data_IF_799510108675
#
_entry.id   IF_799510108675
#
_cell.length_a   1.000
_cell.length_b   1.000
_cell.length_c   1.000
_cell.angle_alpha   90.00
_cell.angle_beta   90.00
_cell.angle_gamma   90.00
#
_symmetry.space_group_name_H-M   'P 1'
#
loop_
_entity.id
_entity.type
_entity.pdbx_description
1 polymer ?
#
# COMPACT_ATOMS: atom_id res chain seq x y z
N UNK A 1 -6.53 -14.26 -42.54
CA UNK A 1 -7.42 -13.51 -42.86
C UNK A 1 -8.56 -13.69 -41.63
N UNK A 2 -8.64 -12.62 -40.91
CA UNK A 2 -9.66 -12.69 -39.72
C UNK A 2 -10.86 -11.70 -39.95
N UNK A 3 -11.63 -12.05 -41.36
CA UNK A 3 -12.75 -12.01 -41.88
C UNK A 3 -13.88 -12.74 -41.52
N UNK A 4 -14.74 -12.65 -41.26
CA UNK A 4 -15.86 -13.47 -40.81
C UNK A 4 -17.48 -13.32 -42.01
N UNK A 5 -17.10 -12.32 -42.52
CA UNK A 5 -17.72 -11.71 -43.62
C UNK A 5 -18.59 -10.83 -43.28
N UNK A 6 -18.64 -10.65 -41.84
CA UNK A 6 -19.74 -10.06 -41.56
C UNK A 6 -19.30 -8.52 -40.52
N UNK A 7 -18.10 -8.51 -40.04
CA UNK A 7 -17.44 -7.79 -38.56
C UNK A 7 -17.69 -8.80 -37.40
N UNK A 8 -17.05 -8.14 -36.43
CA UNK A 8 -17.18 -8.15 -34.87
C UNK A 8 -18.21 -7.64 -33.89
N UNK A 9 -19.09 -8.55 -33.21
CA UNK A 9 -19.74 -7.74 -32.28
C UNK A 9 -19.38 -7.94 -30.87
N UNK A 10 -19.43 -6.88 -30.04
CA UNK A 10 -19.42 -7.10 -28.89
C UNK A 10 -20.53 -6.89 -27.84
N UNK A 11 -21.04 -7.37 -27.09
CA UNK A 11 -22.32 -6.92 -26.28
C UNK A 11 -23.40 -7.52 -26.52
N UNK A 12 -23.62 -8.28 -27.79
CA UNK A 12 -24.83 -8.64 -28.73
C UNK A 12 -24.44 -9.26 -29.58
N UNK A 13 -25.40 -9.83 -30.20
CA UNK A 13 -24.90 -10.42 -31.42
C UNK A 13 -25.28 -9.58 -32.79
N UNK A 14 -25.17 -10.15 -34.13
CA UNK A 14 -25.45 -9.15 -34.93
C UNK A 14 -26.63 -8.40 -35.25
N UNK A 15 -27.51 -9.43 -34.78
CA UNK A 15 -28.52 -8.77 -34.92
C UNK A 15 -29.41 -7.79 -33.75
N UNK A 16 -28.36 -7.78 -32.81
CA UNK A 16 -28.51 -7.09 -32.10
C UNK A 16 -29.84 -7.86 -30.78
N UNK A 17 -29.26 -9.37 -30.91
CA UNK A 17 -30.07 -10.11 -30.02
C UNK A 17 -28.64 -11.10 -28.82
N UNK A 18 -29.59 -11.33 -28.00
CA UNK A 18 -28.67 -11.70 -26.83
C UNK A 18 -27.83 -11.28 -25.81
N UNK A 19 -28.82 -9.25 -26.17
CA UNK A 19 -27.66 -8.29 -25.14
C UNK A 19 -26.70 -8.89 -24.03
N UNK A 20 -25.60 -8.51 -24.12
CA UNK A 20 -24.75 -8.79 -22.29
C UNK A 20 -25.44 -7.32 -21.58
N UNK A 21 -25.86 -7.38 -20.21
CA UNK A 21 -26.69 -6.58 -19.64
C UNK A 21 -24.98 -6.22 -18.47
N UNK A 22 -24.08 -5.82 -18.55
CA UNK A 22 -22.92 -5.18 -17.65
C UNK A 22 -22.33 -3.86 -18.66
N UNK A 23 -21.03 -3.68 -18.36
CA UNK A 23 -19.76 -3.04 -19.02
C UNK A 23 -18.61 -3.80 -19.50
N UNK A 24 -18.42 -3.38 -20.88
CA UNK A 24 -17.31 -3.47 -21.27
C UNK A 24 -16.28 -2.87 -21.45
N UNK A 25 -15.24 -3.10 -21.35
CA UNK A 25 -13.56 -2.49 -21.52
C UNK A 25 -12.80 -3.11 -21.66
N UNK A 26 -11.62 -3.04 -21.98
CA UNK A 26 -10.61 -3.40 -22.42
C UNK A 26 -10.40 -4.53 -23.14
N UNK A 27 -11.11 -4.32 -24.65
CA UNK A 27 -11.09 -5.72 -25.41
C UNK A 27 -9.63 -5.57 -26.04
N UNK A 28 -9.33 -6.76 -26.23
CA UNK A 28 -7.86 -7.17 -27.22
C UNK A 28 -7.80 -8.58 -27.43
N UNK A 29 -7.18 -8.55 -28.46
CA UNK A 29 -7.48 -9.73 -29.40
C UNK A 29 -5.65 -9.87 -29.88
N UNK A 30 -5.05 -10.96 -29.88
CA UNK A 30 -3.60 -11.77 -29.89
C UNK A 30 -3.83 -12.69 -31.02
N UNK A 31 -2.59 -12.30 -31.62
CA UNK A 31 -2.13 -13.47 -32.79
C UNK A 31 -1.74 -14.65 -31.60
N UNK A 32 -1.86 -15.75 -31.30
CA UNK A 32 -1.35 -16.60 -30.78
C UNK A 32 -2.13 -16.92 -29.47
N UNK A 33 -1.85 -18.20 -28.57
CA UNK A 33 -2.28 -18.01 -27.19
C UNK A 33 -1.39 -17.68 -26.17
N UNK A 34 -1.86 -17.07 -25.75
CA UNK A 34 -1.07 -16.06 -24.24
C UNK A 34 -1.46 -17.56 -23.08
N UNK A 35 -0.37 -17.08 -22.32
CA UNK A 35 0.08 -18.38 -20.93
C UNK A 35 -1.37 -17.53 -19.82
N UNK A 36 -1.25 -18.58 -19.23
CA UNK A 36 -1.72 -18.33 -18.16
C UNK A 36 -1.53 -17.16 -16.72
N UNK A 37 -0.27 -17.13 -16.76
CA UNK A 37 0.71 -16.16 -15.68
C UNK A 37 0.43 -14.79 -16.47
N UNK A 38 0.94 -14.96 -17.80
CA UNK A 38 0.29 -13.35 -18.33
C UNK A 38 -1.17 -13.04 -18.69
N UNK A 39 -1.74 -13.82 -18.73
CA UNK A 39 -2.61 -13.76 -18.15
C UNK A 39 -3.98 -12.89 -17.08
N UNK A 40 -3.28 -13.53 -16.23
CA UNK A 40 -3.37 -13.10 -14.40
C UNK A 40 -2.73 -11.78 -14.03
N UNK A 41 -1.05 -11.85 -15.16
CA UNK A 41 -0.62 -10.47 -14.70
C UNK A 41 -1.29 -9.28 -15.23
N UNK A 42 -2.24 -9.51 -16.36
CA UNK A 42 -2.84 -8.29 -16.89
C UNK A 42 -4.15 -8.33 -17.11
N UNK A 43 -4.83 -8.83 -16.35
CA UNK A 43 -6.51 -9.35 -16.74
C UNK A 43 -6.89 -7.90 -15.88
N UNK A 44 -6.37 -7.20 -14.59
CA UNK A 44 -6.66 -6.09 -13.91
C UNK A 44 -6.38 -4.85 -14.04
N UNK A 45 -5.57 -4.65 -15.54
CA UNK A 45 -4.82 -3.14 -15.89
C UNK A 45 -4.54 -2.50 -16.71
N UNK A 46 -4.47 -1.74 -17.33
CA UNK A 46 -4.70 -1.27 -18.51
C UNK A 46 -3.14 -1.33 -19.62
N UNK A 47 -3.41 -1.70 -20.86
CA UNK A 47 -2.70 -2.65 -21.42
C UNK A 47 -1.50 -1.92 -21.60
N UNK A 48 -0.18 -2.38 -21.93
CA UNK A 48 0.96 -1.16 -22.42
C UNK A 48 1.59 -1.61 -23.17
N UNK A 49 2.82 -0.62 -24.10
CA UNK A 49 3.78 -1.66 -24.46
C UNK A 49 4.92 -2.70 -23.69
N UNK A 50 4.81 -2.55 -22.20
CA UNK A 50 5.60 -3.47 -21.49
C UNK A 50 4.81 -5.16 -21.38
N UNK A 51 3.59 -5.36 -21.89
CA UNK A 51 3.10 -6.63 -22.16
C UNK A 51 3.96 -8.10 -22.89
N UNK A 52 4.37 -9.09 -22.29
CA UNK A 52 5.06 -9.77 -23.19
C UNK A 52 4.96 -10.17 -24.25
N UNK A 53 3.94 -10.44 -24.91
CA UNK A 53 3.33 -10.19 -26.38
C UNK A 53 2.91 -8.99 -26.82
N UNK A 54 3.31 -8.08 -26.89
CA UNK A 54 2.86 -6.81 -27.17
C UNK A 54 2.73 -6.90 -28.84
N UNK A 55 3.73 -7.36 -29.52
CA UNK A 55 3.96 -7.21 -30.98
C UNK A 55 2.50 -8.00 -31.80
N UNK A 56 2.45 -9.35 -30.51
CA UNK A 56 0.93 -10.13 -31.03
C UNK A 56 0.27 -9.43 -30.97
N UNK A 57 -0.36 -8.49 -30.68
CA UNK A 57 -1.30 -7.37 -30.20
C UNK A 57 -1.67 -7.27 -31.61
N UNK A 58 -3.26 -7.54 -31.98
CA UNK A 58 -3.66 -7.55 -33.14
C UNK A 58 -4.94 -6.41 -33.65
N UNK A 59 -5.78 -6.47 -32.04
CA UNK A 59 -7.07 -5.30 -31.84
C UNK A 59 -7.00 -5.31 -30.22
N UNK A 60 -7.23 -3.92 -29.49
CA UNK A 60 -7.26 -3.15 -28.60
C UNK A 60 -8.42 -2.05 -28.60
N UNK A 61 -9.35 -2.28 -28.05
CA UNK A 61 -10.44 -1.22 -27.95
C UNK A 61 -10.61 -0.77 -26.36
N UNK A 62 -10.10 0.21 -25.84
CA UNK A 62 -10.08 0.51 -24.71
C UNK A 62 -11.58 0.83 -23.60
N UNK A 63 -12.15 1.58 -24.96
CA UNK A 63 -13.61 1.24 -24.18
C UNK A 63 -13.72 3.13 -23.52
N UNK A 64 -12.87 4.22 -23.79
CA UNK A 64 -12.57 5.31 -23.02
C UNK A 64 -13.24 6.12 -23.29
N UNK A 65 -13.51 6.25 -24.47
CA UNK A 65 -13.51 7.89 -25.20
C UNK A 65 -14.89 8.59 -24.44
N UNK A 66 -15.84 7.86 -24.01
CA UNK A 66 -16.50 8.45 -22.48
C UNK A 66 -18.14 9.55 -23.30
N UNK A 67 -17.79 9.34 -24.68
CA UNK A 67 -19.17 9.92 -25.62
C UNK A 67 -18.49 10.20 -27.02
N UNK A 68 -20.07 9.50 -27.55
CA UNK A 68 -19.86 9.14 -28.95
C UNK A 68 -20.42 7.78 -29.32
N UNK A 69 -20.16 7.50 -30.65
CA UNK A 69 -20.26 6.07 -31.35
C UNK A 69 -19.32 5.46 -32.26
N UNK A 70 -18.21 6.72 -32.41
CA UNK A 70 -16.96 5.89 -33.00
C UNK A 70 -15.86 5.25 -31.90
N UNK A 71 -15.68 3.75 -31.95
CA UNK A 71 -14.57 2.94 -31.41
C UNK A 71 -13.53 3.02 -31.86
N UNK A 72 -12.26 3.66 -31.68
CA UNK A 72 -10.82 3.31 -32.48
C UNK A 72 -10.07 2.02 -31.73
N UNK A 73 -9.35 1.47 -32.89
CA UNK A 73 -8.17 0.38 -31.95
C UNK A 73 -6.51 1.35 -32.27
N UNK A 74 -6.35 0.72 -30.36
CA UNK A 74 -4.86 1.23 -30.42
C UNK A 74 -3.47 0.46 -30.87
N UNK A 75 -4.42 -0.90 -31.52
CA UNK A 75 -3.26 -1.50 -32.21
C UNK A 75 -3.46 -1.62 -33.30
N UNK A 76 -4.45 -0.97 -34.02
CA UNK A 76 -4.60 -1.34 -36.00
C UNK A 76 -5.58 -0.09 -36.10
N UNK A 77 -5.45 1.45 -36.85
CA UNK A 77 -6.26 1.93 -37.16
C UNK A 77 -7.13 1.98 -37.71
N UNK A 78 -7.04 0.64 -38.53
CA UNK A 78 -7.96 0.38 -39.83
C UNK A 78 -9.41 -0.46 -38.81
N UNK A 79 -9.42 -1.12 -38.10
CA UNK A 79 -9.77 -1.53 -36.88
C UNK A 79 -10.78 -0.43 -36.08
N UNK A 80 -11.44 0.08 -36.67
CA UNK A 80 -12.48 1.10 -36.04
C UNK A 80 -14.10 0.32 -36.16
N UNK A 81 -14.50 0.66 -34.72
CA UNK A 81 -15.95 0.09 -34.44
C UNK A 81 -17.08 1.01 -34.54
N UNK A 82 -18.58 0.87 -34.24
CA UNK A 82 -19.68 1.71 -33.75
C UNK A 82 -20.22 1.01 -32.73
N UNK A 83 -20.74 1.88 -31.68
CA UNK A 83 -21.60 1.89 -30.49
C UNK A 83 -22.47 1.90 -31.11
N UNK A 84 -23.39 1.19 -30.62
CA UNK A 84 -25.04 1.38 -30.84
C UNK A 84 -25.85 1.17 -29.64
N UNK A 85 -26.45 1.23 -29.23
CA UNK A 85 -27.08 1.17 -27.93
C UNK A 85 -26.53 1.25 -26.48
N UNK A 86 -25.01 1.82 -26.40
CA UNK A 86 -24.03 2.34 -25.70
C UNK A 86 -24.66 2.97 -24.33
N UNK A 87 -24.42 3.01 -23.16
CA UNK A 87 -24.18 3.80 -21.76
C UNK A 87 -22.55 4.10 -21.49
N UNK A 88 -22.12 5.11 -21.94
CA UNK A 88 -20.55 5.61 -21.06
C UNK A 88 -20.59 5.44 -19.38
N UNK A 89 -20.23 4.58 -19.03
CA UNK A 89 -19.97 4.43 -17.74
C UNK A 89 -18.36 4.57 -17.36
N UNK A 90 -18.47 5.67 -16.02
CA UNK A 90 -17.27 5.85 -14.99
C UNK A 90 -17.15 5.00 -14.22
N UNK A 91 -16.29 3.84 -14.20
CA UNK A 91 -16.04 2.90 -13.23
C UNK A 91 -15.99 4.00 -11.75
N UNK A 92 -16.52 3.37 -11.22
CA UNK A 92 -16.76 3.67 -9.38
C UNK A 92 -15.46 3.38 -8.98
N UNK A 93 -14.38 3.81 -8.20
CA UNK A 93 -13.30 3.86 -7.85
C UNK A 93 -13.52 2.95 -6.74
N UNK A 94 -13.17 1.71 -6.57
CA UNK A 94 -12.73 0.50 -5.86
C UNK A 94 -11.96 0.70 -4.57
N UNK A 95 -12.94 0.55 -3.29
CA UNK A 95 -12.23 1.06 -2.26
C UNK A 95 -11.41 -0.06 -1.49
N UNK A 96 -10.25 -0.21 -1.99
CA UNK A 96 -9.33 -1.18 -1.82
C UNK A 96 -8.46 -0.77 -0.17
N UNK A 97 -8.95 -0.84 0.44
CA UNK A 97 -8.05 -1.42 1.98
C UNK A 97 -6.86 -2.12 2.17
N UNK A 98 -5.79 -1.44 2.06
CA UNK A 98 -4.59 -1.79 2.77
C UNK A 98 -4.21 -2.23 3.83
N UNK A 99 -4.41 -3.66 4.13
CA UNK A 99 -4.06 -4.05 5.56
C UNK A 99 -2.38 -4.77 5.35
N UNK A 100 -1.46 -4.11 4.54
CA UNK A 100 -0.36 -4.52 4.35
C UNK A 100 0.51 -4.02 6.16
N UNK A 101 -0.19 -2.85 6.76
CA UNK A 101 0.18 -2.09 7.94
C UNK A 101 -0.11 -2.03 9.30
N UNK A 102 -1.29 -3.45 8.99
CA UNK A 102 -1.72 -3.37 10.60
C UNK A 102 -1.34 -5.29 11.01
N UNK A 103 -1.45 -4.91 12.50
CA UNK A 103 -0.54 -6.06 13.31
C UNK A 103 -1.56 -7.32 12.77
N UNK A 104 -1.21 -8.46 11.99
CA UNK A 104 -1.52 -9.88 12.51
C UNK A 104 -1.34 -10.46 13.31
N UNK A 105 -2.00 -12.30 13.59
CA UNK A 105 -1.99 -12.64 14.94
C UNK A 105 -0.96 -13.56 14.93
N UNK A 106 0.34 -13.47 13.48
CA UNK A 106 1.61 -13.93 13.53
C UNK A 106 2.54 -13.32 14.01
N UNK A 107 2.15 -11.81 13.83
CA UNK A 107 2.90 -11.33 14.10
C UNK A 107 3.25 -10.69 15.84
N UNK A 108 2.57 -11.35 16.57
CA UNK A 108 2.29 -11.13 18.43
C UNK A 108 3.33 -12.13 18.72
N UNK A 109 4.08 -13.01 18.43
CA UNK A 109 4.85 -13.89 18.88
C UNK A 109 6.13 -13.41 18.67
N UNK A 110 6.37 -12.81 17.78
CA UNK A 110 7.67 -11.91 17.18
C UNK A 110 7.95 -10.70 18.47
N UNK A 111 6.44 -9.92 18.14
CA UNK A 111 6.52 -8.52 18.81
C UNK A 111 6.68 -8.41 20.37
N UNK A 112 6.26 -10.01 21.12
CA UNK A 112 6.29 -10.20 22.37
C UNK A 112 7.94 -10.44 22.52
N UNK A 113 8.63 -11.28 22.17
CA UNK A 113 9.67 -11.59 22.27
C UNK A 113 10.99 -10.31 22.06
N UNK A 114 10.49 -9.61 21.08
CA UNK A 114 11.55 -8.37 20.62
C UNK A 114 11.12 -7.39 21.92
N UNK A 115 10.38 -7.34 22.54
CA UNK A 115 9.19 -6.43 23.65
C UNK A 115 9.83 -6.82 24.89
N UNK A 116 10.24 -8.69 24.72
CA UNK A 116 10.73 -8.89 26.55
C UNK A 116 12.48 -8.92 25.82
N UNK A 117 13.02 -8.49 24.70
CA UNK A 117 14.26 -8.19 24.54
C UNK A 117 14.80 -10.08 24.55
N UNK A 118 14.29 -10.61 24.58
CA UNK A 118 14.36 -12.46 24.08
C UNK A 118 15.21 -12.13 22.00
N UNK A 119 16.39 -12.96 22.10
CA UNK A 119 16.98 -13.15 21.14
C UNK A 119 16.01 -14.04 20.16
N UNK A 120 16.03 -13.91 18.90
CA UNK A 120 14.24 -14.38 18.40
C UNK A 120 15.81 -15.81 17.44
N UNK A 121 15.47 -16.93 17.69
CA UNK A 121 16.24 -18.01 16.89
C UNK A 121 15.46 -18.14 15.83
N UNK A 122 16.23 -18.17 14.71
CA UNK A 122 15.75 -18.41 13.50
C UNK A 122 15.61 -19.95 13.48
N UNK A 123 15.57 -20.99 13.74
CA UNK A 123 15.19 -22.49 13.94
C UNK A 123 13.99 -22.41 14.68
N UNK A 124 12.86 -21.18 15.10
CA UNK A 124 11.82 -21.49 15.96
C UNK A 124 10.67 -21.14 14.63
N UNK A 125 11.38 -20.78 13.42
CA UNK A 125 10.59 -20.46 12.31
C UNK A 125 8.95 -19.49 12.62
N UNK A 126 9.28 -18.38 13.49
CA UNK A 126 8.41 -17.34 14.00
C UNK A 126 8.04 -16.81 12.68
N UNK A 127 7.30 -16.54 11.76
CA UNK A 127 6.43 -15.71 11.11
C UNK A 127 6.23 -14.62 11.99
N UNK A 128 6.01 -13.21 10.97
CA UNK A 128 6.14 -12.10 11.47
C UNK A 128 6.88 -10.89 11.67
N UNK A 129 6.19 -9.68 11.68
CA UNK A 129 7.22 -8.91 12.39
C UNK A 129 6.95 -7.61 13.58
N UNK A 130 7.98 -7.44 13.94
CA UNK A 130 8.03 -6.93 15.40
C UNK A 130 7.66 -5.19 15.37
N UNK A 131 6.14 -4.99 16.00
CA UNK A 131 5.46 -3.74 15.74
C UNK A 131 5.90 -2.87 16.83
N UNK A 132 6.95 -2.85 17.94
CA UNK A 132 7.15 -2.04 18.56
C UNK A 132 8.86 -1.74 18.06
N UNK A 133 9.83 -0.63 18.45
CA UNK A 133 11.11 -0.48 18.26
C UNK A 133 11.85 -1.08 19.18
N UNK A 134 12.06 -2.38 19.53
CA UNK A 134 13.08 -3.21 19.69
C UNK A 134 12.97 -3.40 21.12
N UNK A 135 14.00 -3.75 21.96
CA UNK A 135 14.52 -3.70 22.68
C UNK A 135 15.39 -2.45 23.16
N UNK A 136 14.49 -1.50 23.57
CA UNK A 136 14.80 -0.19 24.05
C UNK A 136 15.15 -0.30 25.54
N UNK A 137 16.15 -0.38 25.96
CA UNK A 137 16.80 -0.03 27.35
C UNK A 137 15.51 1.33 28.14
N UNK A 138 14.87 1.15 28.16
CA UNK A 138 14.02 2.12 29.00
C UNK A 138 14.71 2.14 30.42
N UNK A 139 15.97 2.92 30.58
CA UNK A 139 17.17 3.36 31.65
C UNK A 139 16.57 3.64 32.76
N UNK A 140 15.83 2.56 33.56
CA UNK A 140 15.20 2.85 34.74
C UNK A 140 16.03 2.08 35.41
N UNK A 141 16.60 1.39 35.35
CA UNK A 141 17.58 0.45 36.59
C UNK A 141 19.66 0.62 35.99
N UNK A 142 19.87 1.87 35.77
CA UNK A 142 21.30 2.04 35.61
C UNK A 142 21.52 2.66 36.90
N UNK A 143 22.31 1.61 37.85
CA UNK A 143 22.67 1.75 39.37
C UNK A 143 23.69 2.62 39.94
N UNK A 144 24.35 3.13 38.94
CA UNK A 144 25.55 3.78 39.29
C UNK A 144 25.10 5.11 39.50
N UNK A 145 23.78 5.79 39.50
CA UNK A 145 23.31 7.10 39.40
C UNK A 145 23.28 7.29 41.19
N UNK A 146 24.43 8.10 41.71
CA UNK A 146 24.09 9.17 42.96
C UNK A 146 22.74 10.11 43.31
N UNK A 147 21.19 9.43 43.31
CA UNK A 147 20.29 10.55 42.89
C UNK A 147 20.07 11.32 44.49
N UNK A 148 19.84 12.67 43.65
CA UNK A 148 19.56 13.36 45.24
C UNK A 148 17.71 13.16 45.28
N UNK A 149 17.15 12.81 46.21
CA UNK A 149 15.88 12.89 46.63
C UNK A 149 15.32 14.02 47.42
N UNK A 150 14.91 14.50 46.96
CA UNK A 150 14.48 16.32 47.15
C UNK A 150 12.68 16.49 46.70
N UNK A 151 12.17 16.31 48.45
CA UNK A 151 10.59 16.70 48.24
C UNK A 151 10.25 18.02 48.49
N UNK A 152 9.79 18.92 47.42
CA UNK A 152 9.44 20.66 47.65
C UNK A 152 8.23 20.47 48.25
N UNK A 153 7.74 20.85 48.85
CA UNK A 153 6.69 21.61 49.79
C UNK A 153 6.71 23.13 50.25
N UNK A 154 5.93 23.86 49.77
CA UNK A 154 4.57 23.26 49.50
C UNK A 154 4.48 23.55 47.92
N UNK A 155 2.87 22.81 47.06
CA UNK A 155 2.58 22.78 45.78
C UNK A 155 1.67 23.44 45.93
N UNK A 156 1.02 24.44 45.23
CA UNK A 156 1.94 25.42 44.53
C UNK A 156 2.91 26.28 45.29
N UNK A 157 4.40 25.57 44.81
CA UNK A 157 5.88 26.36 44.76
C UNK A 157 5.78 27.17 42.79
N UNK A 158 6.59 28.00 43.57
CA UNK A 158 6.58 29.15 42.08
C UNK A 158 7.25 28.23 41.25
N UNK A 159 6.99 28.88 39.82
CA UNK A 159 7.47 28.66 38.53
C UNK A 159 8.60 28.13 38.39
N UNK A 160 9.46 28.22 39.44
CA UNK A 160 10.90 28.14 39.00
C UNK A 160 11.06 27.68 40.63
N UNK A 161 12.48 27.20 40.40
CA UNK A 161 13.66 26.80 41.68
C UNK A 161 14.86 26.85 41.41
N UNK A 162 15.21 26.82 42.27
CA UNK A 162 17.16 26.77 41.85
C UNK A 162 17.79 26.04 42.86
N UNK A 163 18.55 24.89 42.21
CA UNK A 163 19.94 23.89 42.91
C UNK A 163 20.96 25.04 42.71
N UNK A 164 21.78 25.06 43.87
CA UNK A 164 22.83 25.50 44.18
C UNK A 164 23.90 24.29 44.91
N UNK A 165 25.42 24.77 44.04
CA UNK A 165 26.17 23.45 44.61
C UNK A 165 26.46 22.53 43.67
N UNK A 166 26.09 22.87 42.51
CA UNK A 166 26.42 21.56 41.78
C UNK A 166 28.15 21.99 41.17
N UNK A 167 29.43 21.31 41.19
CA UNK A 167 30.20 21.07 40.72
C UNK A 167 30.28 21.59 39.33
N UNK A 168 31.44 22.95 39.18
CA UNK A 168 31.16 23.16 37.79
C UNK A 168 31.85 22.20 36.99
N UNK A 169 31.14 22.23 35.29
CA UNK A 169 31.49 20.69 34.38
C UNK A 169 30.83 19.53 34.82
N UNK A 170 29.73 19.70 35.58
CA UNK A 170 28.84 18.77 36.21
C UNK A 170 27.65 18.71 34.38
N UNK A 171 27.50 17.65 33.88
CA UNK A 171 26.31 17.28 33.11
C UNK A 171 24.63 17.68 33.64
N UNK A 172 23.78 18.37 33.58
CA UNK A 172 22.66 18.31 34.15
C UNK A 172 21.94 18.14 32.75
N UNK A 173 20.97 17.21 33.33
CA UNK A 173 19.98 16.49 32.11
C UNK A 173 18.49 16.46 32.60
N UNK A 174 17.28 17.02 32.36
CA UNK A 174 15.93 16.89 32.71
C UNK A 174 15.10 16.16 31.92
N UNK A 175 14.67 15.43 32.67
CA UNK A 175 13.58 14.37 31.45
C UNK A 175 11.78 14.71 31.78
N UNK A 176 11.07 14.64 30.95
CA UNK A 176 9.78 14.80 31.09
C UNK A 176 9.62 12.76 31.24
N UNK A 177 8.12 13.02 31.94
CA UNK A 177 8.21 10.95 32.78
C UNK A 177 7.59 10.08 31.67
N UNK A 178 7.92 10.81 30.15
CA UNK A 178 8.01 9.48 29.41
C UNK A 178 9.37 9.45 28.56
N UNK A 179 10.07 9.73 29.50
CA UNK A 179 11.76 9.43 29.39
C UNK A 179 12.49 10.34 28.32
N UNK A 180 12.07 11.38 27.80
CA UNK A 180 12.14 12.41 26.53
C UNK A 180 13.32 13.16 27.40
N UNK A 181 14.62 13.29 27.21
CA UNK A 181 15.10 14.58 27.70
C UNK A 181 14.25 15.68 26.92
N UNK A 182 14.18 16.37 28.00
CA UNK A 182 13.55 18.06 27.93
C UNK A 182 14.76 19.19 27.99
N UNK A 183 15.95 19.03 29.06
CA UNK A 183 16.94 20.13 29.03
C UNK A 183 18.35 19.43 29.58
N UNK A 184 19.38 20.02 28.38
CA UNK A 184 20.89 19.56 28.93
C UNK A 184 21.44 20.81 28.78
N UNK A 185 22.48 20.60 30.45
CA UNK A 185 23.09 21.82 30.41
C UNK A 185 24.89 20.97 30.42
N UNK A 186 25.94 21.54 30.24
CA UNK A 186 27.59 21.18 30.74
C UNK A 186 28.02 22.35 31.18
#
# INVERSE_FOLDING_TARGET
>A
NLDVGEGWYFGSDIDGGYSYTGAIAEVRFWHGVLDDATILDWHCSALTEAHPAWEALQGHWQLTEGAGTDIGSAANAELTGTADGTLWQVPESLIVFDYSNTPRIVDVAVTALDHMCVTIDPAWNLAGISWVDGCNSADVFDTDRCFIDARIFPNPGSNSFQITGITPGTDVEVYHPNGKCIHKSR
#
